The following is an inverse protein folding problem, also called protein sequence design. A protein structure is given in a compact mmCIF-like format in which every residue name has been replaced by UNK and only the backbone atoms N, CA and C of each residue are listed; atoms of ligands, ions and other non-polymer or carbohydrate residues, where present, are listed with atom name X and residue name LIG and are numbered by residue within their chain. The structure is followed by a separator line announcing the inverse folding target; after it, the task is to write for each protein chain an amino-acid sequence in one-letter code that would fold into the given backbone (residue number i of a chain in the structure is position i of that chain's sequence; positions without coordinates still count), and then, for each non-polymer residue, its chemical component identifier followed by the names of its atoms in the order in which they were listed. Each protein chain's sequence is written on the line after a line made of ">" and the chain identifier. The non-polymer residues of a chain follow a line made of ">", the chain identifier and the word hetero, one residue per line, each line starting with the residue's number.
data_IF_742887843571
#
_entry.id   IF_742887843571
#
_cell.length_a   1.000
_cell.length_b   1.000
_cell.length_c   1.000
_cell.angle_alpha   90.00
_cell.angle_beta   90.00
_cell.angle_gamma   90.00
#
_symmetry.space_group_name_H-M   'P 1'
#
loop_
_entity.id
_entity.type
_entity.pdbx_description
1 polymer ?
#
# COMPACT_ATOMS: atom_id res chain seq x y z
N UNK A 1 -12.93 5.85 -21.47
CA UNK A 1 -13.14 4.05 -20.82
C UNK A 1 -13.90 4.33 -19.17
N UNK A 2 -14.93 3.82 -18.83
CA UNK A 2 -15.50 3.76 -17.62
C UNK A 2 -13.91 2.84 -16.74
N UNK A 3 -13.87 3.83 -15.49
CA UNK A 3 -13.12 2.97 -14.18
C UNK A 3 -13.67 1.05 -14.20
N UNK A 4 -12.58 0.87 -14.18
CA UNK A 4 -13.14 -0.81 -13.41
C UNK A 4 -14.04 -1.05 -13.27
N UNK A 5 -15.50 -2.07 -12.52
CA UNK A 5 -15.84 -2.02 -11.40
C UNK A 5 -15.17 -2.46 -9.99
N UNK A 6 -15.54 -2.28 -8.76
CA UNK A 6 -15.23 -1.98 -7.84
C UNK A 6 -15.39 -3.81 -7.30
N UNK A 7 -14.68 -4.56 -6.34
CA UNK A 7 -14.62 -5.54 -6.39
C UNK A 7 -14.97 -6.57 -5.24
N UNK A 8 -14.39 -7.19 -4.82
CA UNK A 8 -14.21 -7.93 -3.35
C UNK A 8 -13.08 -7.79 -3.31
N UNK A 9 -12.02 -7.05 -2.52
CA UNK A 9 -10.75 -7.05 -2.01
C UNK A 9 -10.00 -6.09 -3.25
N UNK A 10 -10.57 -5.67 -4.18
CA UNK A 10 -10.26 -4.15 -4.78
C UNK A 10 -9.45 -3.41 -3.53
N UNK A 11 -8.24 -3.18 -4.12
CA UNK A 11 -7.03 -2.17 -3.11
C UNK A 11 -8.07 -0.67 -4.03
N UNK A 12 -8.74 -0.21 -2.73
CA UNK A 12 -9.31 1.49 -3.07
C UNK A 12 -8.41 2.74 -3.11
N UNK A 13 -6.68 2.10 -1.90
CA UNK A 13 -5.95 3.64 -2.09
C UNK A 13 -4.98 2.95 -0.86
N UNK A 14 -4.53 3.95 -0.13
CA UNK A 14 -3.20 3.54 1.06
C UNK A 14 -3.24 4.93 1.46
N UNK A 15 -2.54 5.09 3.14
CA UNK A 15 -2.31 6.07 3.56
C UNK A 15 -0.55 6.45 3.87
N UNK A 16 0.06 7.34 3.27
CA UNK A 16 1.37 7.85 4.16
C UNK A 16 1.33 8.85 4.81
N UNK A 17 1.96 8.02 5.85
CA UNK A 17 2.40 9.56 6.71
C UNK A 17 3.84 10.08 6.41
N UNK A 18 3.58 11.14 6.54
CA UNK A 18 4.85 12.89 5.80
C UNK A 18 4.80 13.69 6.63
N UNK A 19 6.35 13.91 7.35
CA UNK A 19 6.96 14.95 7.85
C UNK A 19 6.54 16.55 8.01
N UNK A 20 5.95 16.24 6.15
CA UNK A 20 6.31 17.98 5.48
C UNK A 20 4.90 17.38 4.43
N UNK A 21 3.72 18.24 4.85
CA UNK A 21 2.76 17.14 3.58
C UNK A 21 3.16 18.32 2.42
N UNK A 22 3.15 19.52 2.43
CA UNK A 22 3.52 20.36 1.70
C UNK A 22 4.61 19.61 -0.08
N UNK A 23 5.90 19.75 0.83
CA UNK A 23 7.05 19.38 0.02
C UNK A 23 6.50 17.66 -0.65
N UNK A 24 5.93 16.58 0.13
CA UNK A 24 5.74 15.39 -0.42
C UNK A 24 4.14 15.59 -1.63
N UNK A 25 3.44 16.67 -1.25
CA UNK A 25 1.75 17.12 -2.15
C UNK A 25 2.61 17.28 -3.52
N UNK A 26 4.06 18.67 -3.71
CA UNK A 26 4.72 18.31 -4.76
C UNK A 26 5.45 17.59 -5.50
N UNK A 27 5.91 16.49 -4.77
CA UNK A 27 6.39 15.52 -5.16
C UNK A 27 5.45 14.74 -5.86
N UNK A 28 4.49 14.53 -5.43
CA UNK A 28 3.21 13.12 -5.65
C UNK A 28 2.61 13.90 -6.81
N UNK A 29 2.54 15.33 -6.85
CA UNK A 29 1.84 15.97 -8.01
C UNK A 29 2.63 15.87 -9.56
N UNK A 30 3.67 16.91 -9.01
CA UNK A 30 4.50 16.78 -9.75
C UNK A 30 5.36 16.73 -10.37
N UNK A 31 5.90 15.41 -9.54
CA UNK A 31 6.56 14.13 -10.17
C UNK A 31 6.05 13.16 -10.34
N UNK A 32 5.25 12.23 -9.95
CA UNK A 32 4.31 10.98 -9.96
C UNK A 32 3.08 11.53 -10.81
N UNK A 33 2.63 12.43 -10.86
CA UNK A 33 1.57 12.99 -11.96
C UNK A 33 -0.08 13.22 -11.23
N UNK A 34 -0.05 12.90 -9.93
CA UNK A 34 -1.32 12.59 -9.08
C UNK A 34 -2.09 13.63 -9.16
N UNK A 35 -3.43 13.33 -9.62
CA UNK A 35 -4.64 14.49 -9.29
C UNK A 35 -4.77 15.05 -7.71
N UNK A 36 -4.74 16.26 -7.20
CA UNK A 36 -5.82 16.46 -5.74
C UNK A 36 -6.96 16.45 -5.78
N UNK A 37 -7.49 15.95 -5.09
CA UNK A 37 -8.68 15.63 -4.69
C UNK A 37 -9.60 16.08 -3.97
N UNK A 38 -9.09 16.44 -2.53
CA UNK A 38 -9.30 17.07 -1.58
C UNK A 38 -7.93 17.39 -0.11
N UNK A 39 -8.27 18.65 -0.03
CA UNK A 39 -7.17 19.19 1.04
C UNK A 39 -8.05 19.59 2.24
N UNK A 40 -8.19 18.71 3.23
CA UNK A 40 -8.77 19.14 4.59
C UNK A 40 -8.35 18.40 5.56
N UNK A 41 -8.03 18.80 6.76
CA UNK A 41 -7.80 18.33 8.16
C UNK A 41 -8.66 16.78 8.70
N UNK A 42 -7.60 16.23 9.10
CA UNK A 42 -8.14 14.66 9.29
C UNK A 42 -8.95 14.88 10.54
N UNK A 43 -10.45 14.49 9.94
CA UNK A 43 -11.87 14.51 10.83
C UNK A 43 -11.60 13.65 12.22
N UNK A 44 -11.70 14.22 12.79
CA UNK A 44 -11.97 13.30 14.30
C UNK A 44 -12.17 11.94 14.69
N UNK A 45 -12.93 11.25 13.97
CA UNK A 45 -14.06 10.53 13.87
C UNK A 45 -13.16 9.54 12.63
N UNK A 46 -12.68 10.04 12.18
CA UNK A 46 -11.54 9.37 11.18
C UNK A 46 -10.17 8.72 11.32
N UNK A 47 -9.61 9.76 12.31
CA UNK A 47 -8.50 9.13 12.77
C UNK A 47 -9.07 8.37 13.99
N UNK A 48 -10.14 8.58 14.46
CA UNK A 48 -10.67 7.43 15.90
C UNK A 48 -10.82 6.08 15.02
N UNK A 49 -10.99 6.12 14.00
CA UNK A 49 -11.75 4.73 13.48
C UNK A 49 -10.40 3.95 13.37
N UNK A 50 -9.36 4.63 12.55
CA UNK A 50 -7.97 3.89 12.04
C UNK A 50 -7.61 3.60 13.31
N UNK A 51 -7.77 3.93 14.80
CA UNK A 51 -7.17 3.62 15.93
C UNK A 51 -5.86 4.82 16.32
N UNK A 52 -5.83 5.70 15.41
CA UNK A 52 -4.69 7.21 15.56
C UNK A 52 -5.56 8.18 15.99
N UNK A 53 -6.41 8.17 17.11
CA UNK A 53 -6.95 9.70 17.88
C UNK A 53 -5.74 10.64 17.46
N UNK A 54 -4.93 10.87 18.06
CA UNK A 54 -3.40 11.74 17.96
C UNK A 54 -3.60 12.33 16.90
N UNK A 55 -4.15 11.60 15.59
CA UNK A 55 -3.93 12.24 14.12
C UNK A 55 -5.04 13.27 14.03
N UNK A 56 -6.10 13.23 14.74
CA UNK A 56 -6.71 13.98 14.39
C UNK A 56 -6.85 15.58 14.29
N UNK A 57 -7.26 16.41 13.08
CA UNK A 57 -6.73 17.73 12.58
C UNK A 57 -5.22 17.84 12.25
N UNK A 58 -4.66 16.68 12.16
CA UNK A 58 -3.19 16.50 10.92
C UNK A 58 -3.95 16.96 9.50
N UNK A 59 -2.51 17.86 9.00
CA UNK A 59 -3.62 18.00 7.68
C UNK A 59 -3.06 17.06 6.49
N UNK A 60 -4.06 16.96 5.33
CA UNK A 60 -4.24 16.12 4.55
C UNK A 60 -4.18 16.28 3.39
N UNK A 61 -3.93 15.62 2.27
CA UNK A 61 -4.14 15.59 1.09
C UNK A 61 -4.54 14.24 0.22
N UNK A 62 -5.68 14.16 -0.17
CA UNK A 62 -6.29 13.18 -0.93
C UNK A 62 -5.31 12.82 -2.56
N UNK A 63 -4.92 12.16 -2.78
CA UNK A 63 -4.63 11.76 -4.41
C UNK A 63 -5.52 10.98 -5.36
N UNK A 64 -5.73 11.22 -6.63
CA UNK A 64 -5.82 10.13 -7.15
C UNK A 64 -5.05 10.12 -8.77
N UNK A 65 -5.17 8.78 -9.62
CA UNK A 65 -4.57 8.76 -10.70
C UNK A 65 -5.17 9.28 -11.59
N UNK A 66 -4.38 10.38 -12.43
CA UNK A 66 -5.38 11.18 -13.62
C UNK A 66 -5.70 9.59 -14.70
N UNK A 67 -5.64 9.01 -15.12
CA UNK A 67 -7.20 7.48 -15.28
C UNK A 67 -8.33 7.58 -14.74
N UNK A 68 -8.23 8.58 -13.24
CA UNK A 68 -9.65 7.97 -12.84
C UNK A 68 -10.30 6.82 -12.16
N UNK A 69 -8.82 6.01 -12.12
CA UNK A 69 -9.27 4.92 -10.77
C UNK A 69 -9.59 4.97 -9.65
N UNK A 70 -10.35 4.31 -9.29
CA UNK A 70 -11.20 4.44 -7.95
C UNK A 70 -10.31 3.89 -7.01
N UNK A 71 -8.36 4.41 -6.82
CA UNK A 71 -8.18 4.13 -5.75
C UNK A 71 -6.81 5.46 -5.92
N UNK A 72 -7.07 5.63 -4.04
CA UNK A 72 -6.24 7.39 -3.74
C UNK A 72 -5.49 6.52 -2.89
N UNK A 73 -4.46 7.77 -3.02
CA UNK A 73 -3.38 8.03 -1.96
C UNK A 73 -3.55 9.28 -1.39
N UNK A 74 -3.84 8.91 0.10
CA UNK A 74 -3.98 9.95 0.99
C UNK A 74 -2.71 10.21 1.62
N UNK A 75 -1.98 11.33 1.99
CA UNK A 75 -0.88 11.85 2.70
C UNK A 75 -1.49 12.67 3.96
N UNK A 76 -0.74 11.97 4.99
CA UNK A 76 -1.17 12.50 6.34
C UNK A 76 0.23 13.37 7.14
N UNK A 77 -0.02 14.73 7.56
CA UNK A 77 1.20 15.17 8.04
C UNK A 77 0.96 14.57 9.64
N UNK A 78 2.45 14.22 9.77
CA UNK A 78 3.20 13.68 11.40
C UNK A 78 4.18 13.70 10.90
N UNK A 79 4.97 14.03 12.74
CA UNK A 79 6.51 13.70 12.47
C UNK A 79 6.54 12.40 12.32
N UNK A 80 7.81 11.72 11.94
CA UNK A 80 8.47 10.44 11.78
C UNK A 80 9.40 10.15 12.91
N UNK A 81 9.54 8.80 13.41
CA UNK A 81 10.03 8.37 14.39
C UNK A 81 11.34 8.46 14.01
N UNK A 82 12.69 8.99 14.64
CA UNK A 82 14.10 8.65 13.96
C UNK A 82 14.66 7.72 13.70
N UNK A 83 14.07 6.61 14.67
CA UNK A 83 13.77 5.38 14.36
C UNK A 83 13.73 4.53 13.53
N UNK A 84 12.51 5.08 13.09
CA UNK A 84 12.12 3.83 11.79
C UNK A 84 13.08 4.06 10.46
N UNK A 85 13.18 2.88 9.99
CA UNK A 85 13.93 2.45 8.96
C UNK A 85 13.27 1.76 7.97
N UNK A 86 12.97 2.37 6.70
CA UNK A 86 11.74 1.68 6.08
C UNK A 86 12.71 -0.29 5.72
N UNK A 87 11.75 -0.96 5.38
CA UNK A 87 12.07 -2.08 5.33
C UNK A 87 12.49 -2.64 6.12
N UNK A 88 12.84 -2.68 7.11
CA UNK A 88 13.27 -3.06 8.54
C UNK A 88 11.96 -3.77 9.51
N UNK A 89 10.37 -3.35 9.57
CA UNK A 89 10.03 -3.08 10.64
C UNK A 89 8.57 -4.05 9.63
N UNK A 90 7.85 -5.00 10.89
CA UNK A 90 6.53 -5.40 10.22
C UNK A 90 4.80 -4.74 10.20
N UNK A 91 4.29 -5.15 9.33
CA UNK A 91 3.21 -4.57 8.96
C UNK A 91 3.49 -3.82 7.09
N UNK A 92 2.71 -3.31 6.74
CA UNK A 92 2.50 -2.62 5.60
C UNK A 92 4.12 -2.25 4.90
N UNK A 93 4.64 -2.56 3.98
CA UNK A 93 6.24 -2.70 3.29
C UNK A 93 6.02 -1.65 2.48
N UNK A 94 5.26 -1.89 1.79
CA UNK A 94 5.07 -1.29 0.19
C UNK A 94 3.82 -1.32 -0.57
N UNK A 95 3.37 -0.12 -1.30
CA UNK A 95 2.21 0.02 -2.59
C UNK A 95 3.27 0.08 -3.79
N UNK A 96 2.81 -0.92 -4.50
CA UNK A 96 3.20 -1.27 -6.10
C UNK A 96 2.24 -0.63 -7.07
N UNK A 97 2.77 0.31 -7.92
CA UNK A 97 2.09 1.42 -7.96
C UNK A 97 2.07 0.78 -9.95
N UNK A 98 0.92 0.31 -10.73
CA UNK A 98 1.54 0.24 -12.24
C UNK A 98 1.58 1.74 -12.80
N UNK A 99 2.79 1.29 -13.52
CA UNK A 99 2.91 2.63 -14.39
C UNK A 99 3.18 2.15 -16.04
N UNK A 100 2.97 3.30 -16.80
CA UNK A 100 3.06 2.87 -18.66
C UNK A 100 4.29 2.32 -18.95
N UNK A 101 5.53 2.88 -18.86
CA UNK A 101 6.78 2.87 -18.68
C UNK A 101 8.02 3.49 -17.27
N UNK A 102 8.29 2.30 -16.76
CA UNK A 102 9.15 2.53 -15.57
C UNK A 102 10.36 2.88 -16.31
N UNK A 103 10.80 2.92 -17.43
CA UNK A 103 12.23 3.14 -17.60
C UNK A 103 11.92 4.68 -17.72
N UNK A 104 11.11 5.18 -18.30
CA UNK A 104 10.99 6.83 -17.96
C UNK A 104 10.97 7.51 -16.60
N UNK A 105 10.92 7.21 -15.15
CA UNK A 105 10.35 7.39 -13.88
C UNK A 105 12.21 8.02 -13.31
N UNK A 106 13.47 7.43 -13.59
CA UNK A 106 14.55 7.88 -12.97
C UNK A 106 14.49 9.02 -12.92
N UNK A 107 14.33 10.05 -14.69
CA UNK A 107 14.12 11.03 -14.85
C UNK A 107 13.24 12.05 -14.32
N UNK A 108 12.24 11.73 -14.32
CA UNK A 108 11.13 12.07 -13.87
C UNK A 108 11.02 12.45 -12.24
N UNK A 109 11.44 11.38 -11.85
CA UNK A 109 11.75 11.57 -10.17
C UNK A 109 13.15 12.57 -9.62
N UNK A 110 13.88 12.49 -11.18
CA UNK A 110 14.99 13.39 -10.60
C UNK A 110 15.08 15.23 -10.04
N UNK A 111 15.34 15.14 -9.13
CA UNK A 111 15.57 17.07 -8.49
C UNK A 111 14.36 16.83 -7.43
N UNK A 112 13.33 15.78 -7.02
CA UNK A 112 12.09 15.35 -6.44
C UNK A 112 12.52 14.93 -5.10
N UNK A 113 11.66 14.86 -3.77
CA UNK A 113 12.12 14.09 -2.83
C UNK A 113 12.06 12.73 -2.67
N UNK A 114 12.23 11.91 -4.07
CA UNK A 114 11.84 10.32 -3.83
C UNK A 114 13.72 10.27 -4.19
N UNK A 115 13.80 8.94 -3.72
CA UNK A 115 15.02 8.54 -3.52
C UNK A 115 15.00 7.10 -4.06
N UNK A 116 15.73 6.93 -5.44
CA UNK A 116 15.75 5.50 -5.80
C UNK A 116 16.67 4.85 -5.06
N UNK A 117 15.99 3.44 -4.41
CA UNK A 117 16.81 2.55 -4.39
C UNK A 117 17.04 1.39 -5.00
N UNK A 118 15.94 0.82 -5.91
CA UNK A 118 16.19 -0.14 -7.02
C UNK A 118 15.98 0.90 -8.51
N UNK A 119 16.90 0.65 -9.35
CA UNK A 119 16.41 1.40 -10.70
C UNK A 119 15.47 0.21 -11.62
N UNK A 120 14.81 1.12 -12.60
CA UNK A 120 14.05 -0.32 -13.29
C UNK A 120 15.07 -1.38 -13.92
N UNK A 121 14.38 -2.99 -13.38
CA UNK A 121 14.93 -3.99 -13.69
C UNK A 121 14.23 -4.84 -14.23
N UNK A 122 14.19 -5.84 -14.84
CA UNK A 122 13.72 -7.23 -14.94
C UNK A 122 14.01 -8.06 -14.42
N UNK A 123 13.34 -9.15 -13.65
CA UNK A 123 13.54 -9.96 -12.72
C UNK A 123 13.43 -11.18 -13.41
N UNK A 124 14.63 -11.83 -13.24
CA UNK A 124 14.77 -13.23 -14.51
C UNK A 124 13.92 -14.16 -13.29
N UNK A 125 13.20 -14.73 -14.65
CA UNK A 125 11.88 -15.78 -14.31
C UNK A 125 10.35 -15.13 -13.96
N UNK A 126 10.39 -13.94 -13.84
CA UNK A 126 9.59 -13.43 -14.10
C UNK A 126 9.39 -11.95 -14.86
N UNK A 127 9.13 -12.27 -16.25
CA UNK A 127 9.30 -11.67 -17.70
C UNK A 127 7.89 -10.46 -17.68
N UNK A 128 7.01 -11.01 -16.74
CA UNK A 128 5.26 -10.59 -16.81
C UNK A 128 5.50 -8.83 -16.46
N UNK A 129 6.47 -8.20 -15.74
CA UNK A 129 6.68 -6.95 -15.45
C UNK A 129 7.93 -6.44 -15.06
N UNK A 130 7.91 -5.55 -15.17
CA UNK A 130 9.33 -4.31 -14.88
C UNK A 130 9.34 -3.66 -13.62
N UNK A 131 10.03 -3.73 -12.90
CA UNK A 131 9.72 -2.75 -11.17
C UNK A 131 10.92 -1.61 -11.10
N UNK A 132 10.83 -0.65 -10.50
CA UNK A 132 11.57 0.05 -10.01
C UNK A 132 11.49 0.36 -8.47
N UNK A 133 12.13 0.92 -7.53
CA UNK A 133 11.54 0.92 -5.78
C UNK A 133 12.04 1.98 -5.46
N UNK A 134 11.14 3.40 -4.91
CA UNK A 134 11.45 4.51 -4.33
C UNK A 134 11.31 4.38 -2.97
N UNK A 135 11.85 5.45 -2.37
CA UNK A 135 11.39 5.98 -1.10
C UNK A 135 10.89 7.56 -1.06
N UNK A 136 10.02 7.71 -0.25
CA UNK A 136 9.50 9.19 -0.41
C UNK A 136 9.65 9.59 0.81
N UNK A 137 8.94 11.14 1.00
CA UNK A 137 9.21 11.84 2.13
C UNK A 137 9.21 11.17 3.24
N UNK A 138 8.06 10.89 3.34
CA UNK A 138 7.63 9.49 4.77
C UNK A 138 8.36 8.29 4.98
N UNK A 139 8.94 8.09 4.35
CA UNK A 139 10.20 6.86 4.12
C UNK A 139 8.75 5.95 3.70
N UNK A 140 8.25 6.00 3.34
CA UNK A 140 7.35 5.39 2.06
C UNK A 140 8.07 4.57 0.89
N UNK A 141 7.83 3.34 0.96
CA UNK A 141 8.31 1.94 -0.05
C UNK A 141 7.33 1.99 -1.22
N UNK A 142 7.61 3.01 -2.05
CA UNK A 142 6.57 2.68 -3.53
C UNK A 142 7.81 1.77 -4.62
N UNK A 143 6.78 0.58 -5.32
CA UNK A 143 7.60 0.07 -6.38
C UNK A 143 6.38 0.72 -7.54
N UNK A 144 7.15 1.13 -8.64
CA UNK A 144 6.81 1.27 -9.82
C UNK A 144 6.90 0.31 -10.95
N UNK A 145 5.76 -0.44 -10.91
CA UNK A 145 5.41 -1.60 -12.12
C UNK A 145 4.90 -1.46 -13.43
N UNK A 146 6.01 -1.70 -14.35
CA UNK A 146 4.96 -1.12 -15.84
C UNK A 146 5.04 -3.14 -16.11
N UNK A 147 3.60 -3.18 -16.31
CA UNK A 147 2.89 -4.60 -16.29
C UNK A 147 3.35 -5.00 -18.00
N UNK A 148 3.87 -5.96 -18.59
CA UNK A 148 3.85 -6.42 -20.08
C UNK A 148 3.06 -7.83 -20.54
N UNK A 149 2.56 -8.41 -19.31
CA UNK A 149 1.12 -9.52 -19.61
C UNK A 149 1.06 -10.28 -18.17
N UNK A 150 0.09 -10.74 -18.53
CA UNK A 150 -0.75 -11.54 -17.11
C UNK A 150 0.00 -12.15 -16.96
N UNK A 151 0.34 -12.75 -15.29
CA UNK A 151 1.18 -14.21 -15.06
C UNK A 151 0.53 -15.33 -15.11
N UNK A 152 0.79 -16.46 -15.33
CA UNK A 152 -0.05 -18.00 -15.32
C UNK A 152 -1.54 -17.87 -14.66
N UNK A 153 -1.18 -17.48 -13.51
CA UNK A 153 -2.15 -17.42 -12.20
C UNK A 153 -2.75 -16.11 -11.81
N UNK A 154 -2.13 -14.74 -12.07
CA UNK A 154 -2.67 -13.83 -12.00
C UNK A 154 -2.76 -12.82 -13.19
N UNK A 155 -3.95 -12.03 -13.63
CA UNK A 155 -4.11 -10.67 -14.48
C UNK A 155 -3.76 -9.87 -13.56
N UNK A 156 -2.67 -9.17 -14.30
CA UNK A 156 -2.16 -7.85 -13.99
C UNK A 156 -2.46 -6.77 -14.40
N UNK A 157 -3.08 -5.36 -13.77
CA UNK A 157 -3.63 -4.47 -14.64
C UNK A 157 -2.31 -3.42 -15.52
N UNK A 158 -2.84 -3.26 -17.10
CA UNK A 158 -2.21 -2.35 -17.41
C UNK A 158 -2.17 -0.85 -16.90
N UNK A 159 -1.21 0.13 -17.08
CA UNK A 159 -1.80 1.31 -16.65
C UNK A 159 -2.28 2.14 -17.38
N UNK A 160 -3.23 3.10 -17.51
CA UNK A 160 -4.26 3.61 -18.29
C UNK A 160 -3.58 5.53 -18.01
N UNK A 161 -2.62 5.91 -17.45
CA UNK A 161 -2.26 6.74 -17.21
C UNK A 161 -0.63 6.71 -16.41
N UNK A 162 0.47 7.98 -17.33
CA UNK A 162 2.15 7.33 -16.85
C UNK A 162 2.37 6.80 -15.23
N UNK A 163 1.89 7.34 -14.30
CA UNK A 163 1.45 6.87 -12.87
C UNK A 163 -0.15 6.67 -12.59
N UNK A 164 -0.17 4.91 -12.22
CA UNK A 164 -2.09 4.88 -11.97
C UNK A 164 -2.25 4.66 -11.07
N UNK A 165 -2.77 3.26 -10.67
CA UNK A 165 -3.46 2.60 -9.18
C UNK A 165 -2.37 1.84 -8.93
N UNK A 166 -2.65 1.83 -7.07
CA UNK A 166 -1.72 0.50 -6.57
C UNK A 166 -2.90 -0.83 -6.86
N UNK A 167 -2.22 -1.49 -7.13
CA UNK A 167 -3.17 -2.85 -7.69
C UNK A 167 -2.34 -3.98 -6.35
N UNK A 168 -0.98 -4.35 -5.62
CA UNK A 168 -0.90 -4.76 -5.05
C UNK A 168 0.00 -4.07 -3.66
N UNK A 169 -0.20 -4.35 -2.74
CA UNK A 169 0.62 -4.07 -1.20
C UNK A 169 1.07 -5.19 -0.63
N UNK A 170 2.25 -4.63 0.09
CA UNK A 170 3.01 -6.17 0.48
C UNK A 170 2.86 -5.84 2.32
N UNK A 171 2.99 -6.91 2.39
CA UNK A 171 2.85 -7.12 3.75
C UNK A 171 3.80 -7.73 4.45
N UNK A 172 5.12 -7.30 5.38
CA UNK A 172 6.05 -7.35 5.66
C UNK A 172 5.31 -8.70 6.97
N UNK A 173 5.70 -9.54 6.89
CA UNK A 173 4.75 -10.61 8.29
C UNK A 173 6.26 -11.16 9.26
N UNK A 174 5.55 -11.29 10.76
CA UNK A 174 6.21 -12.31 11.27
C UNK A 174 5.72 -13.76 11.04
N UNK A 175 5.22 -13.90 10.37
CA UNK A 175 4.67 -15.43 10.37
C UNK A 175 3.29 -15.30 8.80
N UNK A 176 3.90 -15.79 7.83
CA UNK A 176 3.34 -15.48 6.39
C UNK A 176 1.78 -16.34 6.17
N UNK A 177 2.39 -17.69 7.10
CA UNK A 177 1.62 -18.58 6.53
C UNK A 177 0.07 -18.51 7.53
N UNK A 178 0.17 -18.24 8.86
CA UNK A 178 -0.80 -17.54 9.79
C UNK A 178 -1.57 -16.41 9.05
N UNK A 179 -0.46 -15.11 8.54
CA UNK A 179 -1.28 -13.94 7.80
C UNK A 179 -1.77 -14.25 7.09
N UNK A 180 -1.56 -15.63 5.90
CA UNK A 180 -2.25 -15.67 4.65
C UNK A 180 -3.59 -16.36 4.93
N UNK A 181 -3.36 -17.25 6.16
CA UNK A 181 -4.90 -18.12 6.79
C UNK A 181 -5.59 -17.19 7.15
N UNK A 182 -5.41 -15.76 7.85
CA UNK A 182 -6.29 -14.91 8.28
C UNK A 182 -6.85 -14.38 7.22
N UNK A 183 -6.22 -13.29 5.82
CA UNK A 183 -6.62 -12.81 5.10
C UNK A 183 -7.82 -13.90 3.79
N UNK A 184 -7.13 -15.23 4.15
CA UNK A 184 -8.20 -16.13 3.54
C UNK A 184 -9.62 -16.17 4.34
N UNK A 185 -9.44 -16.21 5.37
CA UNK A 185 -10.65 -16.85 6.45
C UNK A 185 -11.67 -15.67 6.82
N UNK A 186 -10.77 -14.55 7.21
CA UNK A 186 -11.66 -13.36 7.70
C UNK A 186 -12.15 -12.65 6.82
N UNK A 187 -11.33 -12.41 5.50
CA UNK A 187 -11.96 -11.67 4.41
C UNK A 187 -12.38 -12.20 3.14
N UNK A 188 -12.67 -13.72 3.12
CA UNK A 188 -13.34 -14.55 1.89
C UNK A 188 -12.11 -14.11 1.00
N UNK A 189 -11.18 -13.99 0.70
CA UNK A 189 -10.15 -13.80 -0.01
C UNK A 189 -9.25 -15.11 -0.17
N UNK A 190 -8.40 -15.14 -1.59
CA UNK A 190 -8.04 -16.85 -1.95
C UNK A 190 -6.43 -16.40 -1.78
N UNK A 191 -6.18 -17.49 -1.63
CA UNK A 191 -5.00 -17.84 -1.32
C UNK A 191 -4.27 -18.26 -2.65
N UNK A 192 -3.41 -17.72 -2.75
CA UNK A 192 -2.63 -17.86 -4.55
C UNK A 192 -1.12 -18.36 -4.43
N UNK A 193 0.06 -18.60 -4.87
CA UNK A 193 1.09 -19.23 -5.06
C UNK A 193 2.26 -18.70 -3.79
N UNK A 194 2.99 -19.60 -3.73
CA UNK A 194 4.45 -19.76 -2.67
C UNK A 194 5.47 -19.09 -3.47
N UNK A 195 6.19 -18.32 -3.75
CA UNK A 195 7.05 -18.29 -4.40
C UNK A 195 8.17 -18.10 -3.35
N UNK A 196 9.59 -18.26 -4.13
CA UNK A 196 11.34 -18.16 -3.11
C UNK A 196 11.91 -17.49 -4.15
N UNK A 197 12.14 -16.22 -3.82
CA UNK A 197 12.78 -14.96 -5.04
C UNK A 197 13.68 -14.42 -3.82
N UNK A 198 14.71 -13.64 -4.38
CA UNK A 198 15.80 -13.13 -4.22
C UNK A 198 15.30 -11.49 -3.78
N UNK A 199 15.27 -10.95 -2.77
CA UNK A 199 14.78 -9.90 -2.50
C UNK A 199 15.76 -9.00 -2.22
N UNK A 200 16.76 -8.12 -3.66
CA UNK A 200 17.51 -7.51 -3.09
C UNK A 200 18.02 -6.52 -1.93
N UNK A 201 16.70 -5.46 -2.05
CA UNK A 201 16.47 -5.00 -1.23
C UNK A 201 15.79 -5.10 0.28
N UNK A 202 15.69 -6.11 0.21
CA UNK A 202 15.28 -6.87 1.85
C UNK A 202 16.73 -7.72 2.12
N UNK A 203 17.52 -7.98 1.47
CA UNK A 203 19.16 -8.30 1.64
C UNK A 203 20.09 -6.97 2.12
N UNK A 204 19.67 -5.83 0.79
CA UNK A 204 20.20 -4.80 1.27
C UNK A 204 19.99 -4.35 2.53
N UNK A 205 18.94 -4.18 2.80
CA UNK A 205 18.17 -3.37 4.38
C UNK A 205 18.72 -4.24 5.53
N UNK A 206 18.93 -5.25 5.48
CA UNK A 206 19.21 -6.48 6.62
C UNK A 206 20.85 -6.51 6.43
N UNK A 207 21.63 -6.22 5.20
CA UNK A 207 23.04 -6.75 5.12
C UNK A 207 23.16 -8.22 5.09
N UNK A 208 22.29 -8.81 4.25
CA UNK A 208 22.20 -10.43 3.97
C UNK A 208 23.10 -10.51 2.89
N UNK A 209 23.82 -11.60 2.71
CA UNK A 209 24.45 -12.45 1.34
C UNK A 209 23.49 -12.08 0.33
N UNK A 210 24.56 -11.78 -0.46
CA UNK A 210 23.43 -11.70 -1.96
C UNK A 210 23.32 -13.38 -2.03
N UNK A 211 22.59 -13.44 -3.03
CA UNK A 211 21.32 -14.76 -3.43
C UNK A 211 20.74 -15.31 -2.14
N UNK A 212 20.81 -14.15 -1.29
CA UNK A 212 19.41 -15.13 -0.31
C UNK A 212 18.41 -14.81 -0.52
N UNK A 213 17.18 -15.83 -0.49
CA UNK A 213 15.77 -15.90 -0.95
C UNK A 213 15.05 -15.69 0.12
N UNK A 214 13.82 -14.95 -0.08
CA UNK A 214 12.60 -15.29 1.11
C UNK A 214 11.55 -15.27 0.37
N UNK A 215 10.56 -15.70 1.23
CA UNK A 215 9.69 -16.46 0.30
C UNK A 215 8.28 -15.75 0.89
N UNK A 216 7.12 -15.12 -0.38
CA UNK A 216 6.16 -14.53 -0.28
C UNK A 216 5.34 -15.31 -0.86
N UNK A 217 4.15 -14.95 -0.60
CA UNK A 217 2.41 -15.40 -0.73
C UNK A 217 1.86 -14.51 -1.17
N UNK A 218 1.32 -15.13 -2.62
CA UNK A 218 -0.04 -13.96 -3.03
C UNK A 218 -1.11 -14.64 -2.58
N UNK A 219 -1.81 -13.11 -2.01
CA UNK A 219 -3.39 -12.87 -1.88
C UNK A 219 -3.98 -12.74 -2.63
N UNK A 220 -4.85 -13.25 -3.42
CA UNK A 220 -6.30 -12.71 -4.85
C UNK A 220 -7.33 -12.71 -4.22
N UNK A 221 -8.22 -12.30 -5.28
CA UNK A 221 -9.94 -12.87 -5.51
C UNK A 221 -9.98 -13.20 -7.09
N UNK A 222 -10.51 -14.43 -6.99
CA UNK A 222 -9.59 -14.55 -8.77
C UNK A 222 -8.55 -14.62 -8.80
N UNK A 223 -8.68 -14.29 -10.28
CA UNK A 223 -7.14 -13.56 -10.81
C UNK A 223 -6.32 -12.32 -10.17
N UNK A 224 -7.08 -11.47 -9.87
CA UNK A 224 -6.78 -10.32 -9.43
C UNK A 224 -6.27 -10.24 -7.69
N UNK A 225 -4.34 -9.86 -8.15
CA UNK A 225 -3.99 -9.98 -7.38
C UNK A 225 -3.99 -8.78 -6.20
N UNK A 226 -3.73 -9.17 -4.71
CA UNK A 226 -4.02 -8.08 -3.75
C UNK A 226 -3.10 -7.56 -2.46
N UNK A 227 -2.82 -8.75 -2.02
CA UNK A 227 -1.85 -8.64 -1.23
C UNK A 227 -0.24 -9.63 -1.66
N UNK A 228 0.90 -9.30 -1.28
CA UNK A 228 1.81 -9.80 -0.96
C UNK A 228 2.56 -9.93 0.01
N UNK A 229 2.74 -11.33 0.86
CA UNK A 229 2.88 -11.41 2.42
C UNK A 229 4.13 -12.10 2.29
N UNK A 230 5.33 -11.16 2.60
CA UNK A 230 6.51 -11.61 2.62
C UNK A 230 7.00 -12.23 3.91
N UNK A 231 7.83 -13.24 4.20
CA UNK A 231 8.73 -13.66 5.54
C UNK A 231 10.02 -12.59 4.95
N UNK A 232 10.18 -11.76 6.41
CA UNK A 232 10.95 -10.95 6.75
C UNK A 232 11.63 -11.35 7.54
N UNK A 233 13.35 -11.11 7.38
CA UNK A 233 14.33 -12.05 8.45
C UNK A 233 13.97 -11.96 9.60
N UNK A 234 14.34 -12.63 10.59
CA UNK A 234 14.74 -13.05 12.31
C UNK A 234 15.02 -11.31 12.89
N UNK A 235 15.34 -10.63 12.62
CA UNK A 235 16.14 -9.17 13.05
C UNK A 235 15.31 -8.33 12.88
N UNK A 236 13.92 -8.33 12.11
CA UNK A 236 12.93 -7.42 12.22
C UNK A 236 12.01 -7.04 12.90
N UNK A 237 12.15 -5.98 13.38
CA UNK A 237 11.16 -5.42 14.47
C UNK A 237 9.83 -5.03 14.05
N UNK A 238 9.21 -4.91 15.53
CA UNK A 238 7.94 -4.14 15.82
C UNK A 238 8.18 -2.95 14.89
N UNK A 239 7.06 -2.09 13.84
CA UNK A 239 7.27 -1.02 13.56
C UNK A 239 6.68 -0.10 14.86
N UNK A 240 7.36 0.95 15.92
CA UNK A 240 7.34 1.72 16.36
C UNK A 240 6.41 2.50 16.03
N UNK A 241 5.53 2.97 16.58
CA UNK A 241 4.56 3.97 16.42
C UNK A 241 4.61 4.88 17.67
N UNK A 242 4.36 6.18 17.26
CA UNK A 242 3.72 6.84 19.07
C UNK A 242 2.14 6.93 19.00
N UNK A 243 1.76 6.41 20.78
CA UNK A 243 1.15 6.20 20.77
C UNK A 243 -0.75 7.04 20.25
N UNK A 244 -1.38 6.65 19.63
CA UNK A 244 -2.50 7.11 18.92
C UNK A 244 -2.33 7.98 17.25
N UNK A 245 -1.09 7.78 16.96
CA UNK A 245 -0.32 8.63 15.66
C UNK A 245 -0.33 7.20 14.78
N UNK A 246 -0.33 7.61 13.84
CA UNK A 246 0.00 6.72 12.50
C UNK A 246 0.92 6.35 12.24
N UNK A 247 1.47 4.62 11.89
CA UNK A 247 2.66 3.93 11.67
C UNK A 247 3.01 4.68 10.72
N UNK A 248 4.97 4.81 10.56
CA UNK A 248 5.40 5.68 9.94
C UNK A 248 5.44 5.04 8.31
N UNK A 249 5.53 5.72 7.27
CA UNK A 249 5.64 5.15 5.81
C UNK A 249 4.65 5.13 5.64
N UNK A 250 4.48 3.53 4.82
CA UNK A 250 2.97 2.61 4.18
C UNK A 250 2.03 2.36 5.37
N UNK A 251 1.28 3.61 5.39
CA UNK A 251 0.72 3.54 7.06
C UNK A 251 -0.58 2.72 7.25
N UNK A 252 -1.40 2.82 6.39
CA UNK A 252 -2.53 1.75 6.38
C UNK A 252 -3.14 1.63 4.81
N UNK A 253 -3.68 0.43 4.45
CA UNK A 253 -4.55 -0.11 2.90
C UNK A 253 -5.88 0.12 3.56
N UNK A 254 -6.63 0.52 2.17
CA UNK A 254 -7.89 0.36 1.77
C UNK A 254 -8.34 -0.61 1.10
N UNK A 255 -9.15 -1.69 0.99
CA UNK A 255 -9.65 -2.90 0.14
C UNK A 255 -11.29 -2.71 0.30
N UNK A 256 -12.14 -2.54 -0.81
CA UNK A 256 -13.57 -2.64 -0.92
C UNK A 256 -13.72 -4.35 -0.22
N UNK A 257 -14.86 -4.71 0.35
CA UNK A 257 -15.61 -5.52 0.40
C UNK A 257 -16.65 -5.71 -0.36
N UNK A 258 -17.65 -6.87 -0.32
CA UNK A 258 -18.87 -6.51 -0.54
C UNK A 258 -20.18 -5.94 0.68
N UNK A 259 -19.61 -6.76 2.03
CA UNK A 259 -20.45 -6.09 3.32
C UNK A 259 -19.91 -6.24 4.00
N UNK A 260 -19.36 -5.22 5.14
CA UNK A 260 -18.76 -5.15 6.16
C UNK A 260 -19.38 -6.59 7.32
N UNK A 261 -21.11 -6.05 7.43
CA UNK A 261 -21.89 -7.17 7.99
C UNK A 261 -21.63 -8.35 7.97
N UNK A 262 -20.75 -9.05 7.16
CA UNK A 262 -20.93 -10.50 6.54
C UNK A 262 -19.38 -10.99 7.10
N UNK A 263 -18.30 -9.98 7.66
CA UNK A 263 -17.29 -10.25 8.56
C UNK A 263 -17.23 -10.10 9.75
N UNK A 264 -16.67 -11.62 10.72
CA UNK A 264 -16.77 -11.65 12.10
C UNK A 264 -15.44 -10.80 12.65
N UNK A 265 -15.05 -9.65 12.17
CA UNK A 265 -13.56 -8.92 12.57
C UNK A 265 -13.90 -8.28 13.57
N UNK A 266 -12.71 -8.02 14.47
CA UNK A 266 -12.50 -6.82 15.58
C UNK A 266 -12.43 -5.81 15.24
N UNK A 267 -13.49 -4.70 14.78
CA UNK A 267 -13.64 -3.35 14.24
C UNK A 267 -13.03 -2.78 15.55
N UNK A 268 -11.66 -1.46 15.43
CA UNK A 268 -11.49 -0.91 16.06
C UNK A 268 -12.57 0.04 16.44
N UNK A 269 -13.37 0.91 15.50
CA UNK A 269 -14.99 1.28 15.62
C UNK A 269 -16.07 0.65 15.06
N UNK A 270 -17.35 0.37 15.22
CA UNK A 270 -18.48 -0.13 14.27
C UNK A 270 -18.28 0.49 13.33
N UNK A 271 -18.42 -0.31 11.64
CA UNK A 271 -18.96 0.48 11.01
C UNK A 271 -20.03 1.42 10.72
N UNK A 272 -19.27 2.42 10.04
CA UNK A 272 -19.95 3.82 9.86
C UNK A 272 -20.23 4.11 8.09
N UNK A 273 -21.27 4.97 7.95
CA UNK A 273 -21.06 5.90 6.42
C UNK A 273 -20.11 7.34 6.65
N UNK A 274 -19.69 7.06 5.57
CA UNK A 274 -18.64 8.41 6.21
C UNK A 274 -18.53 9.41 4.06
N UNK A 275 -18.99 10.28 4.23
CA UNK A 275 -19.14 11.43 2.95
C UNK A 275 -18.11 11.97 2.32
N UNK A 276 -16.66 11.80 2.90
CA UNK A 276 -15.51 12.20 2.60
C UNK A 276 -15.42 11.63 0.57
N UNK A 277 -14.59 12.43 -0.03
CA UNK A 277 -14.62 11.81 -1.49
C UNK A 277 -13.91 10.03 -1.85
N UNK A 278 -13.08 9.71 -0.60
CA UNK A 278 -12.90 8.35 -1.28
C UNK A 278 -13.84 7.23 -1.21
N UNK A 279 -15.08 7.41 -0.06
CA UNK A 279 -15.69 6.75 0.73
C UNK A 279 -17.06 7.05 -0.12
N UNK A 280 -17.30 7.90 -0.90
CA UNK A 280 -18.74 7.76 -1.27
C UNK A 280 -19.97 7.82 -0.63
N UNK A 281 -19.88 8.01 0.60
CA UNK A 281 -21.25 7.82 1.26
C UNK A 281 -21.47 6.19 2.13
N UNK A 282 -20.25 5.24 1.34
CA UNK A 282 -20.29 3.84 2.08
C UNK A 282 -19.66 3.73 2.90
N UNK A 283 -20.12 2.90 4.17
CA UNK A 283 -19.92 2.49 5.53
C UNK A 283 -18.29 1.96 5.74
N UNK A 284 -17.93 2.20 6.15
CA UNK A 284 -16.34 2.08 6.25
C UNK A 284 -15.81 1.34 7.71
N UNK A 285 -14.78 0.83 7.95
CA UNK A 285 -14.61 0.26 9.70
C UNK A 285 -12.86 0.06 9.29
N UNK A 286 -12.53 -0.02 10.11
CA UNK A 286 -11.04 -0.33 10.40
C UNK A 286 -10.45 -1.48 11.29
N UNK A 287 -9.59 -2.39 10.88
CA UNK A 287 -8.82 -3.82 12.22
C UNK A 287 -7.23 -3.74 12.07
N UNK A 288 -6.92 -3.78 12.91
CA UNK A 288 -5.50 -4.57 12.82
C UNK A 288 -5.21 -6.14 12.59
N UNK A 289 -5.28 -6.25 11.28
CA UNK A 289 -4.48 -7.83 10.88
C UNK A 289 -2.93 -8.18 11.69
N UNK A 290 -2.86 -9.49 11.16
CA UNK A 290 -1.73 -10.35 12.05
C UNK A 290 -0.38 -9.94 12.10
N UNK A 291 0.10 -9.02 11.25
CA UNK A 291 1.12 -7.86 11.45
C UNK A 291 1.46 -7.24 12.03
N UNK A 292 0.40 -6.77 12.75
CA UNK A 292 -0.26 -5.81 13.24
C UNK A 292 -0.63 -4.17 12.52
N UNK A 293 -0.89 -4.27 10.98
CA UNK A 293 -0.62 -3.26 9.65
C UNK A 293 -2.21 -2.89 10.03
N UNK A 294 -2.78 -1.70 9.84
CA UNK A 294 -3.80 -0.65 9.95
C UNK A 294 -4.27 -1.63 8.42
N UNK A 295 -5.86 -1.89 8.35
CA UNK A 295 -6.48 -2.51 7.34
C UNK A 295 -7.72 -2.02 7.75
N UNK A 296 -7.86 -0.70 6.59
CA UNK A 296 -9.65 -0.34 6.21
C UNK A 296 -10.49 -1.36 5.67
N UNK A 297 -11.53 -1.02 5.79
CA UNK A 297 -12.32 -1.80 4.60
C UNK A 297 -13.65 -0.44 4.65
N UNK A 298 -14.05 -0.94 3.09
CA UNK A 298 -14.98 0.30 2.70
C UNK A 298 -15.84 -0.94 1.83
N UNK A 299 -16.94 -0.83 2.04
CA UNK A 299 -18.59 -1.14 1.55
C UNK A 299 -18.72 -0.69 0.35
N UNK A 300 -18.60 -1.54 -1.10
CA UNK A 300 -18.83 -1.82 -2.41
C UNK A 300 -20.22 -2.69 -2.52
N UNK A 301 -20.75 -3.53 -2.02
CA UNK A 301 -21.79 -4.02 -2.51
C UNK A 301 -23.22 -2.56 -2.18
#
# INVERSE_FOLDING_TARGET
>A
MSAPPLTHGCIMGGVVATPDLSAALQDYQGSLGFALVDKEPLAAELAQSWGCPGAAGASTATLQPTSGAHCFIRLVEQPLPVSFVPTTTFGWASYEITVEDVFAWPGRIAGSGFDMIGPPKEIEGLPYFVAMQVHGRGKELLYFNETRSNTPTNDLPFAQSPMDHIFIVILASPDREASAVWYRDELGLDRGDTYSIEYSMINKAFGLPAGTTSSLTMIQKGRMPIVEIDDYPPQTKRRETETGRLPPGNALVTLGVESLDALALAWITPPVARSQTIYGGRRAATVKGPAGELLELIEIG
#
